data_IF_638218708898
#
_entry.id   IF_638218708898
#
_cell.length_a   1.000
_cell.length_b   1.000
_cell.length_c   1.000
_cell.angle_alpha   90.00
_cell.angle_beta   90.00
_cell.angle_gamma   90.00
#
_symmetry.space_group_name_H-M   'P 1'
#
loop_
_entity.id
_entity.type
_entity.pdbx_description
1 polymer ?
#
# COMPACT_ATOMS: atom_id res chain seq x y z
N UNK A 1 6.32 -21.89 4.54
CA UNK A 1 5.67 -21.33 5.49
C UNK A 1 4.83 -19.61 4.99
N UNK A 2 3.66 -19.66 5.45
CA UNK A 2 2.66 -18.78 4.97
C UNK A 2 3.22 -17.45 5.68
N UNK A 3 3.10 -16.45 5.19
CA UNK A 3 3.81 -15.01 5.79
C UNK A 3 2.43 -14.87 7.03
N UNK A 4 3.08 -14.13 8.28
CA UNK A 4 2.12 -13.58 9.22
C UNK A 4 1.84 -12.02 8.83
N UNK A 5 0.67 -11.65 8.80
CA UNK A 5 0.54 -10.56 8.48
C UNK A 5 0.56 -9.49 9.41
N UNK A 6 1.24 -8.38 10.13
CA UNK A 6 0.67 -7.53 10.99
C UNK A 6 -0.28 -6.14 10.41
N UNK A 7 -1.06 -6.00 10.55
CA UNK A 7 -1.59 -5.02 10.46
C UNK A 7 -1.79 -3.65 11.32
N UNK A 8 -1.04 -2.36 10.46
CA UNK A 8 -1.16 -0.99 11.61
C UNK A 8 -2.16 -0.10 11.17
N UNK A 9 -3.57 -0.21 12.19
CA UNK A 9 -4.29 0.74 12.14
C UNK A 9 -4.22 2.11 12.53
N UNK A 10 -5.28 2.81 12.19
CA UNK A 10 -4.88 4.49 12.99
C UNK A 10 -6.60 4.92 13.09
N UNK A 11 -6.64 6.00 14.22
CA UNK A 11 -8.25 6.81 14.50
C UNK A 11 -8.53 7.64 13.13
N UNK A 12 -7.48 7.98 12.25
CA UNK A 12 -7.59 8.85 10.97
C UNK A 12 -6.50 8.36 10.17
N UNK A 13 -6.45 9.33 9.03
CA UNK A 13 -5.71 9.14 7.81
C UNK A 13 -4.62 9.28 8.42
N UNK A 14 -4.09 10.64 9.19
CA UNK A 14 -3.34 11.10 9.85
C UNK A 14 -2.77 11.12 10.91
N UNK A 15 -3.14 9.80 11.47
CA UNK A 15 -2.63 9.03 12.80
C UNK A 15 -0.81 8.57 12.54
N UNK A 16 -0.29 8.97 12.22
CA UNK A 16 1.09 8.24 11.82
C UNK A 16 0.98 6.91 11.98
N UNK A 17 0.12 6.53 10.69
CA UNK A 17 0.27 5.19 10.64
C UNK A 17 1.26 4.58 10.00
N UNK A 18 2.03 5.15 8.66
CA UNK A 18 2.86 5.46 7.84
C UNK A 18 4.50 5.24 8.40
N UNK A 19 4.33 6.10 9.29
CA UNK A 19 5.86 6.28 9.87
C UNK A 19 5.19 5.15 10.86
N UNK A 20 4.49 4.30 11.56
CA UNK A 20 4.78 3.17 12.45
C UNK A 20 5.10 1.74 11.81
N UNK A 21 3.93 2.11 10.33
CA UNK A 21 5.09 0.89 9.43
C UNK A 21 6.57 0.59 9.34
N UNK A 22 6.30 2.30 8.79
CA UNK A 22 8.00 2.07 8.70
C UNK A 22 9.15 1.66 9.74
N UNK A 23 8.15 2.09 11.05
CA UNK A 23 9.37 1.68 12.44
C UNK A 23 9.26 0.22 12.56
N UNK A 24 8.12 -0.15 12.61
CA UNK A 24 7.78 -1.69 12.42
C UNK A 24 8.48 -2.36 11.97
N UNK A 25 9.08 -2.26 10.51
CA UNK A 25 9.84 -2.83 9.59
C UNK A 25 10.91 -2.53 9.99
N UNK A 26 11.33 -1.47 10.25
CA UNK A 26 12.82 -1.46 10.90
C UNK A 26 13.56 -2.25 11.84
N UNK A 27 12.44 -2.30 12.64
CA UNK A 27 12.68 -2.81 14.25
C UNK A 27 12.62 -4.65 13.67
N UNK A 28 11.56 -5.35 13.00
CA UNK A 28 11.79 -6.17 12.70
C UNK A 28 13.13 -6.84 11.89
N UNK A 29 13.09 -6.10 10.58
CA UNK A 29 14.50 -6.06 10.10
C UNK A 29 15.68 -6.29 11.16
N UNK A 30 15.76 -5.53 11.66
CA UNK A 30 17.01 -5.19 12.50
C UNK A 30 17.23 -6.67 13.77
N UNK A 31 15.89 -7.45 13.70
CA UNK A 31 15.82 -9.46 14.76
C UNK A 31 15.46 -9.62 13.44
N UNK A 32 16.36 -9.67 12.37
CA UNK A 32 16.73 -10.79 11.28
C UNK A 32 15.87 -11.39 10.94
N UNK A 33 14.25 -10.52 10.84
CA UNK A 33 13.42 -10.85 9.93
C UNK A 33 12.84 -10.88 8.77
N UNK A 34 12.93 -11.54 7.87
CA UNK A 34 12.51 -11.33 6.71
C UNK A 34 10.95 -10.83 6.48
N UNK A 35 10.97 -9.13 6.33
CA UNK A 35 9.91 -8.64 6.16
C UNK A 35 9.83 -7.85 4.99
N UNK A 36 8.58 -7.34 4.65
CA UNK A 36 8.29 -7.18 3.65
C UNK A 36 6.65 -5.43 4.22
N UNK A 37 6.90 -4.79 3.26
CA UNK A 37 5.65 -3.57 3.37
C UNK A 37 4.58 -3.75 2.64
N UNK A 38 3.28 -3.73 2.94
CA UNK A 38 2.31 -3.87 2.15
C UNK A 38 1.30 -2.61 2.39
N UNK A 39 0.75 -1.67 1.59
CA UNK A 39 -0.08 -0.84 1.34
C UNK A 39 -0.87 -0.71 0.24
N UNK A 40 -2.29 -1.27 0.62
CA UNK A 40 -3.12 -2.16 -0.71
C UNK A 40 -3.77 -0.92 -1.79
N UNK A 41 -3.97 0.20 -1.10
CA UNK A 41 -4.29 1.27 -1.66
C UNK A 41 -3.72 2.40 -1.03
N UNK A 42 -2.61 3.50 -2.05
CA UNK A 42 -2.50 4.72 -1.53
C UNK A 42 -3.03 5.83 -2.21
N UNK A 43 -3.27 6.69 -1.63
CA UNK A 43 -3.35 7.84 -2.70
C UNK A 43 -2.14 9.35 -2.42
N UNK A 44 -1.67 9.55 -3.60
CA UNK A 44 -0.59 10.39 -3.42
C UNK A 44 0.02 10.87 -4.75
N UNK A 45 -0.04 12.22 -5.32
CA UNK A 45 0.62 12.69 -6.35
C UNK A 45 2.45 12.13 -6.20
N UNK A 46 2.75 12.74 -5.06
CA UNK A 46 4.39 11.93 -4.67
C UNK A 46 4.65 10.68 -5.01
N UNK A 47 5.21 9.95 -6.07
CA UNK A 47 5.11 8.77 -6.57
C UNK A 47 6.77 8.70 -6.51
N UNK A 48 7.37 7.30 -6.99
CA UNK A 48 8.97 6.63 -6.98
C UNK A 48 8.63 5.76 -8.21
N UNK A 49 9.38 6.15 -9.05
CA UNK A 49 9.69 5.09 -9.85
C UNK A 49 10.76 3.74 -9.83
N UNK A 50 10.10 2.98 -10.04
CA UNK A 50 11.06 1.46 -8.99
C UNK A 50 11.94 1.04 -10.26
N UNK A 51 13.26 0.25 -9.70
CA UNK A 51 14.37 0.21 -11.01
C UNK A 51 13.78 -0.84 -11.91
N UNK A 52 12.85 -1.75 -11.82
CA UNK A 52 12.44 -2.91 -12.82
C UNK A 52 11.01 -2.27 -13.37
N UNK A 53 10.80 -0.97 -13.41
CA UNK A 53 9.49 0.04 -13.72
C UNK A 53 8.64 -0.30 -13.12
N UNK A 54 7.24 0.82 -13.22
CA UNK A 54 6.16 0.96 -12.30
C UNK A 54 6.48 2.04 -11.76
N UNK A 55 5.64 2.53 -11.24
CA UNK A 55 6.00 3.94 -9.67
C UNK A 55 5.11 3.14 -8.45
N UNK A 56 5.32 3.60 -7.36
CA UNK A 56 4.65 3.34 -6.09
C UNK A 56 5.12 4.67 -4.96
N UNK A 57 3.94 5.03 -3.98
CA UNK A 57 4.18 6.07 -3.32
C UNK A 57 5.26 6.16 -2.00
N UNK A 58 5.96 7.63 -2.26
CA UNK A 58 6.93 7.85 -1.51
C UNK A 58 6.36 6.86 0.15
N UNK A 59 5.73 7.28 0.89
CA UNK A 59 5.66 6.11 1.75
C UNK A 59 5.94 4.89 1.61
N UNK A 60 5.55 4.11 0.82
CA UNK A 60 5.96 2.63 0.87
C UNK A 60 7.76 2.49 0.13
N UNK A 61 7.96 3.68 -0.25
CA UNK A 61 9.51 3.59 -0.67
C UNK A 61 9.95 3.33 0.45
N UNK A 62 9.53 4.13 1.49
CA UNK A 62 10.38 4.49 3.11
C UNK A 62 10.24 3.52 3.62
N UNK A 63 8.71 2.51 3.49
CA UNK A 63 8.67 1.27 4.35
C UNK A 63 9.84 0.39 3.50
N UNK A 64 9.78 0.11 2.02
CA UNK A 64 10.63 -0.86 1.40
C UNK A 64 12.18 -0.61 1.87
N UNK A 65 12.95 0.80 2.43
CA UNK A 65 14.12 1.23 2.60
C UNK A 65 13.98 0.25 3.96
N UNK A 66 13.39 0.87 4.72
CA UNK A 66 13.22 0.39 6.71
C UNK A 66 13.16 -1.07 6.54
N UNK A 67 12.34 -2.15 5.49
CA UNK A 67 12.89 -3.49 5.38
C UNK A 67 14.43 -3.72 4.86
N UNK A 68 15.09 -2.57 4.10
CA UNK A 68 16.17 -2.90 3.80
C UNK A 68 15.97 -3.54 2.01
N UNK A 69 14.97 -3.54 1.64
CA UNK A 69 14.40 -4.08 0.28
C UNK A 69 14.12 -2.65 -0.75
N UNK A 70 14.55 -3.03 -2.14
CA UNK A 70 14.54 -2.16 -2.93
C UNK A 70 12.73 -2.12 -3.25
N UNK A 71 12.43 -0.87 -3.53
CA UNK A 71 10.51 -0.73 -3.82
C UNK A 71 10.55 -1.19 -5.26
N UNK A 72 9.01 -2.36 -4.99
CA UNK A 72 8.09 -2.97 -5.85
C UNK A 72 7.05 -2.66 -5.95
N UNK A 73 6.40 -2.59 -7.17
CA UNK A 73 4.78 -2.31 -7.11
C UNK A 73 3.84 -3.34 -6.30
N UNK A 74 4.77 -4.15 -5.71
CA UNK A 74 3.85 -5.17 -5.19
C UNK A 74 3.39 -4.24 -3.52
N UNK A 75 4.23 -3.49 -2.79
CA UNK A 75 4.12 -2.93 -2.02
C UNK A 75 3.12 -2.09 -1.78
N UNK A 76 2.80 -1.56 -3.07
CA UNK A 76 1.58 -0.79 -3.62
C UNK A 76 1.14 -1.03 -4.33
N UNK A 77 0.12 -1.35 -4.84
CA UNK A 77 -0.46 -2.40 -5.60
C UNK A 77 -1.51 -1.67 -6.52
N UNK A 78 -2.22 -1.02 -5.99
CA UNK A 78 -2.93 0.58 -6.48
C UNK A 78 -2.56 1.92 -5.57
N UNK A 79 -2.17 2.97 -6.52
CA UNK A 79 -1.55 3.96 -6.51
C UNK A 79 -2.65 4.84 -6.93
N UNK A 80 -3.30 5.88 -6.57
CA UNK A 80 -4.30 7.07 -6.95
C UNK A 80 -3.81 8.34 -6.77
N UNK A 81 -3.37 8.81 -8.18
CA UNK A 81 -2.55 10.39 -8.83
C UNK A 81 -3.63 11.66 -8.74
N UNK A 82 -4.45 12.16 -7.77
CA UNK A 82 -5.38 13.13 -8.07
C UNK A 82 -5.23 13.61 -9.15
N UNK A 83 -6.15 14.07 -10.04
CA UNK A 83 -5.60 14.25 -11.70
C UNK A 83 -6.50 15.92 -11.92
N UNK A 84 -7.33 16.20 -10.36
CA UNK A 84 -8.32 17.64 -10.53
C UNK A 84 -9.93 17.00 -11.09
N UNK A 85 -10.69 17.59 -10.65
CA UNK A 85 -11.98 17.73 -11.23
C UNK A 85 -13.02 16.62 -10.26
N UNK A 86 -12.23 15.97 -8.83
CA UNK A 86 -12.60 15.05 -8.38
C UNK A 86 -12.12 12.87 -8.97
N UNK A 87 -11.46 13.62 -10.04
CA UNK A 87 -10.56 12.73 -10.57
C UNK A 87 -9.07 12.00 -10.43
N UNK A 88 -8.78 10.42 -10.43
CA UNK A 88 -7.34 10.23 -9.95
C UNK A 88 -7.40 9.70 -11.37
N UNK A 89 -5.79 9.43 -11.47
CA UNK A 89 -4.96 8.59 -12.47
C UNK A 89 -5.17 7.24 -11.41
N UNK A 90 -5.19 6.12 -11.47
CA UNK A 90 -5.33 4.96 -10.98
C UNK A 90 -4.28 4.15 -11.63
N UNK A 91 -3.27 4.19 -10.42
CA UNK A 91 -1.84 3.24 -11.19
C UNK A 91 -2.22 1.75 -10.76
N UNK A 92 -2.08 0.77 -11.31
CA UNK A 92 -2.50 -0.43 -11.40
C UNK A 92 -0.80 -1.56 -11.25
N UNK A 93 -0.29 -2.25 -10.18
CA UNK A 93 0.77 -2.91 -10.27
C UNK A 93 2.21 -1.48 -10.76
N UNK A 94 1.87 -0.60 -10.46
CA UNK A 94 3.03 0.28 -11.12
C UNK A 94 2.53 0.92 -13.00
N UNK A 95 1.63 0.49 -13.02
CA UNK A 95 1.53 1.26 -14.32
C UNK A 95 0.03 1.65 -14.20
N UNK A 96 0.08 2.99 -15.09
CA UNK A 96 -1.18 3.87 -15.45
C UNK A 96 -2.23 2.57 -15.96
N UNK A 97 -3.35 2.60 -15.55
CA UNK A 97 -4.05 1.48 -15.61
C UNK A 97 -5.79 2.71 -16.43
N UNK A 98 -6.14 3.54 -15.97
CA UNK A 98 -6.96 4.58 -16.32
C UNK A 98 -7.30 5.86 -15.93
N UNK A 99 -8.01 6.85 -16.01
CA UNK A 99 -8.45 7.98 -14.93
C UNK A 99 -9.99 8.18 -14.44
N UNK A 100 -10.13 8.00 -13.53
CA UNK A 100 -11.46 7.90 -12.83
C UNK A 100 -12.20 8.60 -11.68
N UNK A 101 -13.32 8.73 -11.72
CA UNK A 101 -13.62 9.68 -10.68
C UNK A 101 -14.00 8.72 -9.07
N UNK A 102 -13.65 9.36 -8.57
CA UNK A 102 -14.16 8.44 -7.04
C UNK A 102 -15.24 7.67 -7.36
N UNK A 103 -16.42 7.49 -7.86
CA UNK A 103 -17.19 6.92 -7.80
C UNK A 103 -17.09 6.03 -9.09
N UNK A 104 -16.78 5.98 -9.62
CA UNK A 104 -15.98 4.61 -10.78
C UNK A 104 -15.13 4.06 -10.37
N UNK A 105 -13.94 4.76 -9.72
CA UNK A 105 -12.85 4.15 -9.09
C UNK A 105 -13.57 2.86 -8.04
N UNK A 106 -14.53 3.31 -7.21
CA UNK A 106 -15.62 2.25 -6.37
C UNK A 106 -15.91 1.03 -6.76
N UNK A 107 -16.87 1.57 -8.39
CA UNK A 107 -17.55 0.78 -8.65
C UNK A 107 -16.55 -0.31 -9.33
N UNK A 108 -15.38 0.42 -9.72
CA UNK A 108 -14.55 -0.95 -9.76
C UNK A 108 -13.61 -1.80 -9.04
N UNK A 109 -14.33 -2.01 -7.51
CA UNK A 109 -13.62 -2.56 -6.49
C UNK A 109 -13.69 -4.21 -6.90
N UNK A 110 -14.52 -4.43 -7.34
CA UNK A 110 -14.51 -6.09 -7.76
C UNK A 110 -13.38 -6.45 -8.63
N UNK A 111 -12.92 -5.91 -9.76
CA UNK A 111 -12.21 -5.51 -10.77
C UNK A 111 -10.80 -5.46 -9.96
N UNK A 112 -10.47 -4.47 -9.11
CA UNK A 112 -9.10 -4.22 -8.38
C UNK A 112 -8.85 -5.38 -7.07
N UNK A 113 -9.93 -6.27 -6.73
CA UNK A 113 -9.23 -6.51 -5.56
C UNK A 113 -8.90 -8.12 -5.94
N UNK A 114 -8.80 -8.82 -7.02
CA UNK A 114 -7.90 -9.50 -7.21
C UNK A 114 -6.48 -9.07 -7.41
N UNK A 115 -6.28 -8.03 -8.03
CA UNK A 115 -4.78 -7.30 -8.21
C UNK A 115 -4.01 -7.20 -6.63
N UNK A 116 -4.57 -6.85 -5.72
CA UNK A 116 -4.44 -6.45 -4.64
C UNK A 116 -3.58 -7.56 -3.54
N UNK A 117 -5.00 -8.76 -3.92
CA UNK A 117 -4.61 -10.13 -3.54
C UNK A 117 -3.49 -10.98 -3.95
N UNK A 118 -3.47 -10.64 -4.91
CA UNK A 118 -2.01 -11.30 -6.14
C UNK A 118 -0.66 -10.68 -5.59
N UNK A 119 -0.79 -9.52 -5.58
CA UNK A 119 0.54 -8.55 -4.79
C UNK A 119 0.56 -8.97 -3.18
N UNK A 120 0.22 -9.21 -2.53
CA UNK A 120 0.10 -9.55 -1.20
C UNK A 120 0.32 -10.67 -1.21
N UNK A 121 -0.26 -11.97 -2.11
CA UNK A 121 -0.16 -13.44 -1.79
C UNK A 121 1.65 -13.30 -2.29
N UNK A 122 1.64 -12.72 -3.41
CA UNK A 122 3.51 -12.53 -3.90
C UNK A 122 4.58 -12.09 -3.03
N UNK A 123 4.04 -11.18 -2.08
CA UNK A 123 5.03 -10.59 -0.96
C UNK A 123 4.80 -12.03 0.17
N UNK A 124 3.87 -12.29 0.18
CA UNK A 124 3.26 -13.36 1.38
C UNK A 124 3.99 -14.72 1.14
N UNK A 125 4.64 -14.35 -0.36
CA UNK A 125 5.07 -16.35 -0.33
C UNK A 125 6.41 -16.20 -0.27
N UNK A 126 7.25 -14.65 -0.23
CA UNK A 126 8.72 -14.86 -0.23
C UNK A 126 9.25 -14.07 1.15
N UNK A 127 8.08 -13.83 1.93
CA UNK A 127 8.87 -12.75 3.28
C UNK A 127 8.14 -13.71 4.67
N UNK A 128 8.72 -13.96 5.80
CA UNK A 128 7.77 -14.01 6.99
C UNK A 128 6.87 -13.55 7.57
N UNK A 129 7.18 -11.56 7.52
CA UNK A 129 6.18 -11.47 7.65
C UNK A 129 6.12 -9.97 6.70
N UNK A 130 4.46 -9.62 6.69
CA UNK A 130 4.09 -8.74 5.84
C UNK A 130 3.35 -7.68 6.97
N UNK A 131 4.11 -6.40 6.77
CA UNK A 131 3.73 -4.76 7.33
C UNK A 131 2.31 -4.66 6.65
N UNK A 132 1.15 -4.39 7.02
CA UNK A 132 0.55 -3.79 6.34
C UNK A 132 -0.21 -2.67 6.97
N UNK A 133 0.23 -1.54 6.17
CA UNK A 133 -0.69 0.12 6.57
C UNK A 133 -2.11 -0.41 5.98
N UNK A 134 -2.79 0.09 7.14
CA UNK A 134 -4.05 0.52 6.79
C UNK A 134 -4.68 1.81 5.76
N UNK A 135 -5.74 1.63 5.43
CA UNK A 135 -6.06 3.14 4.53
C UNK A 135 -6.90 3.71 5.66
N UNK A 136 -6.99 5.03 5.78
CA UNK A 136 -7.77 6.10 6.37
C UNK A 136 -8.20 5.76 7.42
N UNK A 137 -9.18 5.80 8.32
CA UNK A 137 -9.60 5.32 9.91
C UNK A 137 -10.20 3.89 9.55
N UNK A 138 -9.44 3.36 10.85
CA UNK A 138 -10.30 1.72 11.01
C UNK A 138 -11.75 2.05 12.23
N UNK A 139 -11.79 3.68 12.12
CA UNK A 139 -13.37 3.59 13.43
C UNK A 139 -14.49 3.77 12.00
N UNK A 140 -15.28 3.01 12.23
CA UNK A 140 -16.46 3.12 11.48
C UNK A 140 -17.54 4.57 11.59
N UNK A 141 -16.79 5.52 11.42
CA UNK A 141 -17.42 7.01 11.57
C UNK A 141 -18.80 7.03 10.74
N UNK A 142 -18.87 6.38 9.39
CA UNK A 142 -19.85 6.02 8.65
C UNK A 142 -20.65 5.04 8.86
N UNK A 143 -21.00 4.29 10.05
CA UNK A 143 -21.77 3.47 10.15
C UNK A 143 -22.53 3.97 12.06
N UNK A 144 -21.96 5.61 11.83
CA UNK A 144 -23.29 6.15 13.08
C UNK A 144 -24.31 6.53 12.71
N UNK A 145 -24.75 5.84 11.74
CA UNK A 145 -26.40 6.21 11.28
C UNK A 145 -27.24 4.95 11.51
#
# INVERSE_FOLDING_TARGET
>A
MSARPLFIGGTSSNAGKSWMATAVCAWLRSKGVSVAPFKAQNMSNNSYPCAHGGEIGRAQVAQAEACGLEPEPAMNPILLKPAGNGTSQVIVHGRMWKTLSAREYYAHAGDLRPRVIEAYRHLAGRFDVVVIEGAGSVSELNLRQ
#
